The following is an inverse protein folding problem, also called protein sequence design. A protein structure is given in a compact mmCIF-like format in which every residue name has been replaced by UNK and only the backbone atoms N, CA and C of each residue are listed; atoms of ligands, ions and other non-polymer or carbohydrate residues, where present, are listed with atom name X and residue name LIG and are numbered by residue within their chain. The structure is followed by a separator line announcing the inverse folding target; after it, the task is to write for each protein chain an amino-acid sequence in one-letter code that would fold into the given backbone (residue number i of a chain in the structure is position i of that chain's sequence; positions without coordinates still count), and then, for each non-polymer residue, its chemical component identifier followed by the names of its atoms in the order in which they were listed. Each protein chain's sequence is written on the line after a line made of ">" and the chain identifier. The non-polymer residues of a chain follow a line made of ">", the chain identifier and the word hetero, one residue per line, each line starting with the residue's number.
data_IF_469447661037
#
_entry.id   IF_469447661037
#
_cell.length_a   1.000
_cell.length_b   1.000
_cell.length_c   1.000
_cell.angle_alpha   90.00
_cell.angle_beta   90.00
_cell.angle_gamma   90.00
#
_symmetry.space_group_name_H-M   'P 1'
#
loop_
_entity.id
_entity.type
_entity.pdbx_description
1 polymer ?
#
# COMPACT_ATOMS: atom_id res chain seq x y z
N UNK A 1 -10.33 12.42 -7.38
CA UNK A 1 -10.32 12.35 -6.38
C UNK A 1 -11.05 12.15 -5.49
N UNK A 2 -12.16 11.32 -6.02
CA UNK A 2 -13.37 10.58 -4.68
C UNK A 2 -13.85 9.60 -5.26
N UNK A 3 -14.24 8.74 -4.56
CA UNK A 3 -15.20 7.48 -5.02
C UNK A 3 -13.96 6.28 -5.23
N UNK A 4 -13.80 6.16 -4.38
CA UNK A 4 -13.10 4.63 -3.55
C UNK A 4 -13.77 4.07 -2.66
N UNK A 5 -15.50 4.54 -2.53
CA UNK A 5 -16.25 3.95 -1.49
C UNK A 5 -16.60 2.61 -1.93
N UNK A 6 -15.54 0.98 -1.54
CA UNK A 6 -16.62 0.06 -1.54
C UNK A 6 -17.87 -0.04 -1.01
N UNK A 7 -18.74 0.32 -1.43
CA UNK A 7 -20.72 -0.01 -0.79
C UNK A 7 -20.35 -1.14 -0.54
N UNK A 8 -20.23 -1.60 0.77
CA UNK A 8 -20.32 -2.69 1.47
C UNK A 8 -22.22 -3.04 1.94
N UNK A 9 -22.64 -4.54 1.18
CA UNK A 9 -23.55 -4.88 1.41
C UNK A 9 -24.64 -4.15 2.39
N UNK A 10 -25.53 -3.33 1.76
CA UNK A 10 -27.11 -3.44 2.89
C UNK A 10 -27.38 -4.20 3.70
N UNK A 11 -27.27 -4.91 5.02
CA UNK A 11 -27.79 -5.37 5.64
C UNK A 11 -29.48 -5.06 5.48
N UNK A 12 -30.26 -5.42 4.14
CA UNK A 12 -31.60 -5.52 4.25
C UNK A 12 -32.77 -5.92 5.13
N UNK A 13 -32.99 -5.93 6.35
CA UNK A 13 -33.82 -5.95 7.36
C UNK A 13 -34.90 -5.25 6.88
N UNK A 14 -36.02 -5.80 6.38
CA UNK A 14 -37.33 -5.50 5.68
C UNK A 14 -38.09 -5.88 7.07
N UNK A 15 -38.13 -4.84 7.63
CA UNK A 15 -39.25 -4.53 9.10
C UNK A 15 -40.49 -4.47 7.96
N UNK A 16 -41.61 -5.31 8.98
CA UNK A 16 -42.98 -5.40 8.32
C UNK A 16 -43.87 -4.42 9.14
N UNK A 17 -44.46 -3.60 8.38
CA UNK A 17 -44.94 -2.45 8.97
C UNK A 17 -46.15 -2.92 9.92
N UNK A 18 -46.12 -2.80 11.05
CA UNK A 18 -46.93 -2.51 12.39
C UNK A 18 -47.61 -1.47 12.15
N UNK A 19 -48.87 -1.58 12.03
CA UNK A 19 -49.75 -0.66 12.63
C UNK A 19 -49.90 -0.11 13.54
N UNK A 20 -49.68 1.49 14.32
CA UNK A 20 -50.14 1.96 14.73
C UNK A 20 -51.39 2.25 15.40
N UNK A 21 -51.45 1.48 17.24
CA UNK A 21 -52.76 1.96 18.13
C UNK A 21 -52.93 3.28 18.52
N UNK A 22 -53.55 4.09 18.60
CA UNK A 22 -54.06 5.39 19.01
C UNK A 22 -53.43 5.14 20.60
N UNK A 23 -52.46 6.63 20.90
CA UNK A 23 -51.80 6.93 22.51
C UNK A 23 -53.36 6.51 23.26
N UNK A 24 -53.18 5.62 24.27
CA UNK A 24 -53.99 6.02 25.28
C UNK A 24 -52.82 6.66 26.28
N UNK A 25 -53.12 7.19 27.80
CA UNK A 25 -51.91 7.86 28.42
C UNK A 25 -50.98 6.92 29.13
N UNK A 26 -49.94 7.33 28.45
CA UNK A 26 -48.43 6.60 29.09
C UNK A 26 -49.02 6.49 30.59
N UNK A 27 -48.77 6.24 31.22
CA UNK A 27 -48.42 5.98 32.56
C UNK A 27 -47.02 5.17 32.69
N UNK A 28 -46.01 6.73 33.17
CA UNK A 28 -44.63 6.00 32.95
C UNK A 28 -44.51 4.93 34.18
N UNK A 29 -44.40 3.59 34.17
CA UNK A 29 -44.66 2.43 34.57
C UNK A 29 -42.28 3.10 34.99
N UNK A 30 -42.24 3.40 36.38
CA UNK A 30 -40.81 3.30 36.54
C UNK A 30 -40.66 2.03 37.03
N UNK A 31 -39.42 1.35 36.04
CA UNK A 31 -38.85 0.12 35.87
C UNK A 31 -38.98 -0.26 37.42
N UNK A 32 -38.91 -1.52 38.37
CA UNK A 32 -38.54 -1.36 39.54
C UNK A 32 -37.35 -1.78 40.02
N UNK A 33 -36.71 -1.07 40.73
CA UNK A 33 -35.44 -0.56 40.84
C UNK A 33 -34.50 -1.92 41.53
N UNK A 34 -34.01 -2.88 41.23
CA UNK A 34 -33.78 -3.87 41.61
C UNK A 34 -32.21 -3.83 42.11
N UNK A 35 -31.75 -4.13 43.23
CA UNK A 35 -30.21 -4.44 43.80
C UNK A 35 -29.95 -5.78 44.06
N UNK A 36 -29.00 -6.19 43.46
CA UNK A 36 -28.17 -7.03 43.76
C UNK A 36 -26.74 -7.43 44.48
N UNK A 37 -26.23 -7.50 45.86
CA UNK A 37 -25.62 -7.63 46.54
C UNK A 37 -24.02 -8.12 45.63
N UNK A 38 -23.97 -8.87 44.75
CA UNK A 38 -23.18 -10.04 44.12
C UNK A 38 -23.91 -11.27 43.52
N UNK A 39 -23.44 -10.73 42.09
CA UNK A 39 -23.76 -11.57 41.32
C UNK A 39 -22.84 -12.55 40.35
N UNK A 40 -22.67 -13.65 41.00
CA UNK A 40 -21.47 -14.66 40.21
C UNK A 40 -21.92 -15.51 39.17
N UNK A 41 -21.41 -15.85 38.20
CA UNK A 41 -20.86 -16.64 36.91
C UNK A 41 -19.99 -17.76 37.46
N UNK A 42 -19.53 -18.82 37.23
CA UNK A 42 -18.61 -19.31 37.42
C UNK A 42 -18.44 -20.09 36.62
N UNK A 43 -17.01 -20.74 36.06
CA UNK A 43 -16.80 -21.74 35.13
C UNK A 43 -17.54 -22.37 33.91
N UNK A 44 -18.15 -21.10 33.13
CA UNK A 44 -19.38 -20.76 32.12
C UNK A 44 -18.91 -21.16 30.67
N UNK A 45 -19.07 -21.48 29.95
CA UNK A 45 -19.00 -21.73 28.31
C UNK A 45 -19.88 -20.79 27.58
N UNK A 46 -19.17 -19.98 27.07
CA UNK A 46 -19.67 -19.14 25.49
C UNK A 46 -18.98 -19.38 24.31
N UNK A 47 -20.43 -19.73 23.51
CA UNK A 47 -19.45 -20.29 21.94
C UNK A 47 -20.27 -19.42 21.06
N UNK A 48 -19.86 -18.42 20.35
CA UNK A 48 -20.03 -17.80 18.85
C UNK A 48 -19.61 -18.57 17.90
N UNK A 49 -20.79 -18.57 17.21
CA UNK A 49 -20.71 -18.87 15.90
C UNK A 49 -20.97 -17.70 15.28
N UNK A 50 -20.12 -17.55 14.01
CA UNK A 50 -20.62 -16.62 12.66
C UNK A 50 -20.86 -17.72 11.30
N UNK A 51 -21.89 -17.56 10.64
CA UNK A 51 -22.71 -18.08 9.75
C UNK A 51 -22.66 -17.27 8.67
N UNK A 52 -22.62 -16.06 8.31
CA UNK A 52 -22.39 -15.01 7.92
C UNK A 52 -21.37 -15.58 6.64
N UNK A 53 -20.43 -15.89 7.20
CA UNK A 53 -18.52 -16.01 6.43
C UNK A 53 -19.00 -16.93 5.45
N UNK A 54 -18.62 -17.59 4.33
CA UNK A 54 -18.43 -18.92 3.10
C UNK A 54 -18.03 -19.79 4.13
N UNK A 55 -17.30 -20.05 4.69
CA UNK A 55 -16.62 -20.96 6.03
C UNK A 55 -17.45 -20.48 7.23
N UNK A 56 -17.82 -21.64 8.03
CA UNK A 56 -18.51 -20.74 9.05
C UNK A 56 -17.54 -20.91 10.63
N UNK A 57 -17.37 -19.75 11.19
CA UNK A 57 -16.62 -19.53 11.99
C UNK A 57 -16.90 -19.74 13.24
N UNK A 58 -16.45 -20.37 14.83
CA UNK A 58 -17.26 -20.61 15.54
C UNK A 58 -15.50 -20.62 16.82
N UNK A 59 -16.22 -19.80 17.83
CA UNK A 59 -15.00 -19.63 18.73
C UNK A 59 -15.73 -19.38 20.01
N UNK A 60 -15.26 -20.23 20.97
CA UNK A 60 -15.46 -20.34 22.49
C UNK A 60 -14.54 -19.91 23.61
N UNK A 61 -14.94 -19.40 24.52
CA UNK A 61 -14.39 -19.15 25.80
C UNK A 61 -14.96 -19.87 26.36
N UNK A 62 -13.76 -20.90 27.53
CA UNK A 62 -13.86 -21.36 28.61
C UNK A 62 -13.79 -20.94 30.26
N UNK A 63 -14.27 -21.47 31.41
CA UNK A 63 -13.53 -21.09 32.39
C UNK A 63 -14.15 -19.39 32.61
N UNK A 64 -15.37 -19.18 31.96
CA UNK A 64 -16.18 -17.91 32.48
C UNK A 64 -16.35 -17.43 33.67
N UNK A 65 -15.44 -16.52 34.36
CA UNK A 65 -15.97 -16.58 35.83
C UNK A 65 -16.36 -14.89 35.66
N UNK A 66 -17.39 -14.47 36.13
CA UNK A 66 -18.04 -13.19 36.22
C UNK A 66 -18.42 -13.08 37.75
N UNK A 67 -17.55 -11.72 37.85
CA UNK A 67 -18.19 -11.34 39.39
C UNK A 67 -18.91 -9.76 38.88
N UNK A 68 -20.19 -9.11 39.61
CA UNK A 68 -20.61 -7.84 39.67
C UNK A 68 -20.94 -7.75 40.82
N UNK A 69 -20.82 -6.89 41.60
CA UNK A 69 -20.74 -6.10 43.02
C UNK A 69 -21.83 -4.72 42.85
N UNK A 70 -22.66 -4.88 43.41
CA UNK A 70 -23.92 -4.05 43.36
C UNK A 70 -24.85 -4.12 41.94
N UNK A 71 -24.93 -5.02 41.90
CA UNK A 71 -25.99 -5.41 40.30
C UNK A 71 -27.00 -4.20 40.51
N UNK A 72 -27.29 -3.41 39.45
CA UNK A 72 -28.42 -2.47 39.48
C UNK A 72 -28.73 -1.91 38.54
N UNK A 73 -29.76 -1.74 37.89
CA UNK A 73 -30.12 -1.13 36.54
C UNK A 73 -29.71 0.64 36.77
N UNK A 74 -29.98 1.10 37.67
CA UNK A 74 -29.76 2.70 37.81
C UNK A 74 -29.23 3.18 38.65
N UNK A 75 -28.04 2.33 39.49
CA UNK A 75 -26.71 2.64 40.18
C UNK A 75 -25.25 1.97 39.66
N UNK A 76 -24.44 2.82 39.68
CA UNK A 76 -22.77 2.32 39.23
C UNK A 76 -22.98 0.89 39.59
N UNK A 77 -22.31 0.31 38.44
CA UNK A 77 -21.97 -1.25 38.72
C UNK A 77 -20.51 -1.92 38.35
N UNK A 78 -19.85 -2.59 38.93
CA UNK A 78 -18.56 -2.75 38.87
C UNK A 78 -18.64 -4.48 38.11
N UNK A 79 -18.56 -4.81 37.23
CA UNK A 79 -18.19 -6.13 36.56
C UNK A 79 -16.76 -6.70 36.30
N UNK A 80 -16.34 -7.79 36.78
CA UNK A 80 -15.45 -7.96 36.05
C UNK A 80 -15.52 -9.69 35.60
N UNK A 81 -15.12 -9.76 34.10
CA UNK A 81 -15.38 -11.10 33.38
C UNK A 81 -13.65 -11.49 33.14
N UNK A 82 -13.36 -13.16 33.48
CA UNK A 82 -12.29 -13.47 33.34
C UNK A 82 -12.23 -14.95 32.08
N UNK A 83 -11.86 -15.34 31.72
CA UNK A 83 -12.28 -16.35 30.63
C UNK A 83 -11.11 -17.25 30.19
N UNK A 84 -10.36 -18.50 29.75
CA UNK A 84 -9.69 -18.55 29.43
C UNK A 84 -9.49 -19.62 28.35
N UNK A 85 -8.27 -19.34 27.22
CA UNK A 85 -8.59 -19.58 25.71
C UNK A 85 -8.28 -20.90 25.54
N UNK A 86 -8.77 -21.88 24.59
CA UNK A 86 -8.13 -23.18 24.21
C UNK A 86 -6.57 -23.46 24.42
N UNK A 87 -5.90 -22.17 24.25
CA UNK A 87 -4.48 -22.30 24.03
C UNK A 87 -3.70 -21.79 25.38
N UNK A 88 -4.14 -21.80 26.14
CA UNK A 88 -4.14 -20.95 27.56
C UNK A 88 -3.89 -19.42 27.37
N UNK A 89 -4.23 -18.81 26.23
CA UNK A 89 -4.57 -17.42 26.85
C UNK A 89 -5.73 -16.92 27.70
N UNK A 90 -5.53 -15.82 27.91
CA UNK A 90 -6.49 -15.36 28.57
C UNK A 90 -7.22 -14.29 27.94
N UNK A 91 -8.65 -13.66 28.72
CA UNK A 91 -9.38 -12.78 28.74
C UNK A 91 -9.90 -12.11 29.96
N UNK A 92 -9.79 -10.90 30.01
CA UNK A 92 -10.12 -10.09 31.26
C UNK A 92 -10.93 -8.66 30.73
N UNK A 93 -12.38 -8.81 30.54
CA UNK A 93 -12.87 -7.95 31.01
C UNK A 93 -13.54 -6.61 32.09
N UNK A 94 -13.15 -5.51 32.30
CA UNK A 94 -13.74 -4.59 33.58
C UNK A 94 -14.70 -3.57 32.44
N UNK A 95 -15.90 -3.82 33.51
CA UNK A 95 -17.02 -2.73 33.43
C UNK A 95 -17.21 -2.14 34.61
N UNK A 96 -17.36 -0.43 34.39
CA UNK A 96 -17.59 0.59 35.80
C UNK A 96 -18.21 1.49 35.07
N UNK A 97 -19.92 1.37 35.52
CA UNK A 97 -20.95 2.18 34.97
C UNK A 97 -21.96 2.04 34.98
N UNK A 98 -23.76 2.70 34.82
CA UNK A 98 -24.66 2.47 34.69
C UNK A 98 -24.98 1.69 33.98
N UNK A 99 -26.14 0.45 34.07
CA UNK A 99 -26.19 0.02 33.09
C UNK A 99 -27.37 0.48 31.82
N UNK A 100 -28.46 1.34 32.60
CA UNK A 100 -29.59 1.96 31.86
C UNK A 100 -28.51 3.22 30.77
N UNK A 101 -27.57 3.77 31.41
CA UNK A 101 -27.01 4.98 30.90
C UNK A 101 -25.38 4.42 31.04
N UNK A 102 -24.85 4.53 29.68
CA UNK A 102 -23.78 4.47 29.27
C UNK A 102 -23.02 5.60 29.22
N UNK A 103 -23.68 6.75 29.19
CA UNK A 103 -22.92 8.32 28.79
C UNK A 103 -21.49 8.62 29.77
N UNK A 104 -21.65 7.73 31.01
CA UNK A 104 -20.84 7.77 32.24
C UNK A 104 -19.96 6.65 32.38
N UNK A 105 -19.09 6.01 31.35
CA UNK A 105 -18.65 4.31 31.29
C UNK A 105 -17.19 4.45 31.45
N UNK A 106 -16.48 3.54 31.94
CA UNK A 106 -15.24 3.08 32.00
C UNK A 106 -15.41 1.33 31.69
N UNK A 107 -14.63 1.19 30.35
CA UNK A 107 -14.41 -0.25 29.63
C UNK A 107 -12.69 -0.78 29.50
N UNK A 108 -12.70 -2.10 29.82
CA UNK A 108 -11.19 -1.90 30.23
C UNK A 108 -11.46 -3.86 29.36
N UNK A 109 -11.02 -3.71 28.26
CA UNK A 109 -10.12 -5.16 27.95
C UNK A 109 -9.14 -5.52 27.65
N UNK A 110 -8.54 -6.83 28.29
CA UNK A 110 -7.38 -7.52 27.96
C UNK A 110 -7.50 -8.58 27.42
N UNK A 111 -6.45 -8.97 26.13
CA UNK A 111 -6.52 -10.11 25.69
C UNK A 111 -4.88 -10.56 25.38
N UNK A 112 -4.80 -11.82 25.53
CA UNK A 112 -3.41 -12.11 25.72
C UNK A 112 -3.68 -13.10 25.41
N UNK A 113 -2.20 -13.29 24.43
CA UNK A 113 -1.95 -14.84 23.93
C UNK A 113 -3.18 -15.44 23.38
N UNK A 114 -4.19 -14.93 22.30
CA UNK A 114 -5.07 -15.22 21.16
C UNK A 114 -4.24 -16.33 20.20
N UNK A 115 -4.64 -17.59 19.59
CA UNK A 115 -3.87 -18.28 18.62
C UNK A 115 -5.15 -17.50 17.08
N UNK A 116 -4.45 -16.55 16.51
CA UNK A 116 -5.16 -16.40 15.11
C UNK A 116 -5.11 -17.10 13.94
N UNK A 117 -5.07 -18.37 13.82
CA UNK A 117 -5.14 -18.94 13.25
C UNK A 117 -6.66 -20.16 13.25
N UNK A 118 -7.28 -19.96 14.18
CA UNK A 118 -8.50 -19.77 14.81
C UNK A 118 -9.62 -18.94 13.66
N UNK A 119 -8.75 -17.89 13.48
CA UNK A 119 -9.51 -16.74 12.30
C UNK A 119 -9.22 -17.25 10.87
N UNK A 120 -8.89 -18.36 10.80
CA UNK A 120 -8.43 -18.37 8.83
C UNK A 120 -9.97 -17.91 8.31
N UNK A 121 -11.20 -18.47 8.62
CA UNK A 121 -11.81 -17.71 8.08
C UNK A 121 -12.43 -16.82 7.41
N UNK A 122 -11.99 -16.02 8.54
CA UNK A 122 -12.38 -14.09 8.17
C UNK A 122 -11.23 -13.62 6.85
N UNK A 123 -9.48 -14.47 7.64
CA UNK A 123 -8.64 -14.16 6.49
C UNK A 123 -8.81 -14.43 5.00
N UNK A 124 -9.39 -15.97 4.87
CA UNK A 124 -9.95 -16.13 3.71
C UNK A 124 -10.83 -15.52 3.05
N UNK A 125 -11.88 -14.89 3.70
CA UNK A 125 -13.09 -14.91 3.26
C UNK A 125 -12.28 -12.82 3.25
N UNK A 126 -11.58 -12.54 3.49
CA UNK A 126 -11.92 -11.11 3.11
C UNK A 126 -10.23 -10.74 2.63
N UNK A 127 -9.34 -11.35 2.71
CA UNK A 127 -7.94 -11.55 1.50
C UNK A 127 -7.61 -12.91 0.58
N UNK A 128 -8.12 -13.86 0.93
CA UNK A 128 -7.76 -15.60 0.40
C UNK A 128 -6.48 -15.59 0.65
N UNK A 129 -6.08 -15.09 2.24
CA UNK A 129 -5.11 -16.47 2.83
C UNK A 129 -5.66 -16.69 4.01
N UNK A 130 -4.67 -18.49 4.32
CA UNK A 130 -5.49 -18.76 5.38
C UNK A 130 -4.05 -18.76 6.68
N UNK A 131 -4.77 -17.74 7.68
CA UNK A 131 -3.85 -17.64 8.84
C UNK A 131 -3.39 -19.05 9.02
N UNK A 132 -1.80 -18.97 9.33
CA UNK A 132 -0.90 -20.53 9.84
C UNK A 132 -0.62 -20.36 11.12
N UNK A 133 0.06 -19.31 11.61
CA UNK A 133 0.77 -18.42 12.53
C UNK A 133 0.10 -17.35 13.17
N UNK A 134 -0.10 -16.65 14.50
CA UNK A 134 0.21 -15.59 14.81
C UNK A 134 -0.51 -15.40 16.48
N UNK A 135 0.18 -14.60 17.30
CA UNK A 135 -0.56 -14.70 18.64
C UNK A 135 -0.37 -13.75 18.57
N UNK A 136 -2.00 -13.09 18.96
CA UNK A 136 -2.45 -11.22 19.09
C UNK A 136 -2.45 -11.18 20.76
N UNK A 137 -2.32 -10.28 21.26
CA UNK A 137 -2.33 -9.15 22.25
C UNK A 137 -3.25 -8.26 22.00
N UNK A 138 -4.05 -8.24 22.85
CA UNK A 138 -5.02 -6.55 22.59
C UNK A 138 -4.91 -6.08 24.12
N UNK A 139 -4.89 -5.23 24.03
CA UNK A 139 -5.71 -4.27 24.93
C UNK A 139 -6.35 -3.13 25.13
N UNK A 140 -7.58 -2.50 25.67
CA UNK A 140 -8.02 -1.53 25.38
C UNK A 140 -9.07 -1.06 26.47
N UNK A 141 -8.61 0.60 26.69
CA UNK A 141 -9.09 1.27 27.69
C UNK A 141 -10.35 2.21 27.14
N UNK A 142 -11.45 1.92 27.12
CA UNK A 142 -11.85 3.04 27.40
C UNK A 142 -12.93 3.86 28.02
N UNK A 143 -13.07 5.23 28.04
CA UNK A 143 -13.36 6.49 28.77
C UNK A 143 -14.58 6.51 28.21
N UNK A 144 -15.86 6.65 28.88
CA UNK A 144 -16.79 7.37 28.05
C UNK A 144 -17.31 8.49 28.90
N UNK A 145 -17.75 9.73 28.73
CA UNK A 145 -18.20 10.52 29.78
C UNK A 145 -19.04 11.48 28.30
N UNK A 146 -20.12 12.12 29.06
CA UNK A 146 -21.32 12.74 28.65
C UNK A 146 -21.35 11.99 26.81
N UNK A 147 -21.41 10.91 27.00
CA UNK A 147 -21.50 10.05 26.04
C UNK A 147 -20.29 10.39 24.50
N UNK A 148 -19.44 11.21 25.17
CA UNK A 148 -18.25 10.74 24.10
C UNK A 148 -17.49 10.01 23.97
N UNK A 149 -16.66 8.90 23.72
CA UNK A 149 -16.10 7.93 23.58
C UNK A 149 -14.62 8.51 23.41
N UNK A 150 -13.51 8.23 24.78
CA UNK A 150 -12.34 7.95 24.25
C UNK A 150 -11.47 6.87 24.57
N UNK A 151 -11.10 6.35 23.44
CA UNK A 151 -10.55 4.73 23.08
C UNK A 151 -9.21 4.31 22.99
N UNK A 152 -8.28 4.02 23.79
CA UNK A 152 -7.01 4.09 23.29
C UNK A 152 -7.06 2.35 23.48
N UNK A 153 -6.43 1.61 21.99
CA UNK A 153 -6.63 0.52 21.62
C UNK A 153 -5.34 -0.09 20.94
N UNK A 154 -4.54 -1.05 21.96
CA UNK A 154 -3.15 -1.30 21.27
C UNK A 154 -2.88 -3.14 21.13
N UNK A 155 -2.93 -2.87 19.65
CA UNK A 155 -2.81 -4.78 19.11
C UNK A 155 -1.34 -4.91 18.97
N UNK A 156 -1.06 -5.95 19.23
CA UNK A 156 -0.05 -6.57 19.38
C UNK A 156 -0.11 -7.89 18.74
N UNK A 157 0.58 -8.31 17.56
CA UNK A 157 1.27 -9.52 16.84
C UNK A 157 2.14 -10.03 16.96
N UNK A 158 2.08 -11.29 17.09
CA UNK A 158 3.91 -11.71 17.06
C UNK A 158 4.07 -12.94 15.74
N UNK A 159 4.75 -13.42 15.44
CA UNK A 159 4.83 -14.23 14.20
C UNK A 159 3.73 -14.48 13.64
N UNK A 160 3.13 -13.84 13.29
CA UNK A 160 2.18 -13.68 11.79
C UNK A 160 2.45 -14.02 10.55
N UNK A 161 1.86 -15.46 10.26
CA UNK A 161 2.76 -16.13 9.02
C UNK A 161 1.16 -16.75 8.52
N UNK A 162 1.17 -16.16 6.89
CA UNK A 162 -0.09 -16.52 5.86
C UNK A 162 0.48 -17.34 5.22
N UNK A 163 -0.30 -18.58 4.88
CA UNK A 163 -0.18 -19.49 3.71
C UNK A 163 -0.14 -18.62 2.47
N UNK A 164 -0.64 -19.63 0.94
CA UNK A 164 -0.32 -18.94 -0.24
C UNK A 164 -1.96 -18.37 -0.53
N UNK A 165 -2.07 -17.42 -1.39
CA UNK A 165 -3.38 -16.89 -1.81
C UNK A 165 -4.15 -17.58 -2.43
N UNK A 166 -5.00 -17.90 -2.29
CA UNK A 166 -5.95 -18.35 -2.85
C UNK A 166 -7.13 -17.91 -3.55
N UNK A 167 -7.29 -17.85 -4.86
CA UNK A 167 -8.06 -16.85 -6.10
C UNK A 167 -9.32 -17.14 -6.06
N UNK A 168 -9.59 -18.61 -5.81
CA UNK A 168 -11.13 -18.94 -6.11
C UNK A 168 -11.55 -19.47 -4.61
N UNK A 169 -12.44 -19.19 -3.91
CA UNK A 169 -13.79 -17.89 -4.56
C UNK A 169 -12.99 -16.32 -4.02
N UNK A 170 -13.46 -15.31 -5.22
CA UNK A 170 -12.67 -13.88 -4.92
C UNK A 170 -12.63 -13.78 -3.84
N UNK A 171 -11.74 -13.07 -3.10
CA UNK A 171 -11.62 -12.51 -1.82
C UNK A 171 -12.05 -11.14 -1.95
N UNK A 172 -12.87 -10.64 -0.48
CA UNK A 172 -13.33 -9.14 -0.70
C UNK A 172 -12.29 -8.23 -0.91
N UNK A 173 -11.15 -8.25 -0.76
CA UNK A 173 -9.86 -7.48 -0.57
C UNK A 173 -9.19 -8.15 -1.08
N UNK A 174 -8.43 -7.91 -2.72
CA UNK A 174 -7.59 -8.86 -3.52
C UNK A 174 -6.32 -7.77 -3.24
N UNK A 175 -5.59 -7.99 -1.89
CA UNK A 175 -4.23 -7.21 -1.93
C UNK A 175 -2.96 -8.48 -1.58
N UNK A 176 -1.92 -8.16 -1.72
CA UNK A 176 -0.70 -9.20 -1.55
C UNK A 176 -0.44 -8.78 0.25
N UNK A 177 -1.73 -10.01 0.64
CA UNK A 177 -1.10 -9.57 2.52
C UNK A 177 -0.27 -10.18 3.04
N UNK A 178 0.61 -11.05 2.20
CA UNK A 178 1.88 -11.36 2.54
C UNK A 178 3.10 -10.22 2.38
N UNK A 179 3.18 -9.64 1.79
CA UNK A 179 3.90 -8.09 1.23
C UNK A 179 3.20 -7.16 2.68
N UNK A 180 1.83 -6.77 2.67
CA UNK A 180 1.77 -5.96 3.40
C UNK A 180 1.71 -6.47 5.15
N UNK A 181 2.00 -7.24 5.29
CA UNK A 181 2.23 -8.20 6.88
C UNK A 181 3.85 -7.96 7.14
N UNK A 182 4.33 -8.66 5.76
CA UNK A 182 6.25 -8.60 6.38
C UNK A 182 6.74 -7.12 6.55
N UNK A 183 5.91 -5.77 5.76
CA UNK A 183 6.36 -4.71 5.65
C UNK A 183 6.13 -3.72 7.43
N UNK A 184 5.03 -4.21 7.87
CA UNK A 184 4.71 -3.52 9.57
C UNK A 184 5.21 -4.30 9.97
N UNK A 185 5.65 -5.74 10.11
CA UNK A 185 6.38 -6.21 11.00
C UNK A 185 7.67 -5.45 11.16
N UNK A 186 8.31 -5.30 12.75
CA UNK A 186 9.48 -4.92 13.41
C UNK A 186 10.61 -5.90 13.33
N UNK A 187 11.88 -5.71 13.49
CA UNK A 187 12.87 -6.61 13.69
C UNK A 187 12.53 -7.56 14.60
N UNK A 188 11.81 -7.55 15.43
CA UNK A 188 11.17 -8.83 16.72
C UNK A 188 9.97 -9.60 16.18
N UNK A 189 9.93 -9.57 14.91
CA UNK A 189 8.62 -9.99 13.62
C UNK A 189 7.63 -9.90 14.55
N UNK A 190 7.10 -9.09 15.11
CA UNK A 190 5.98 -8.07 15.92
C UNK A 190 5.21 -6.79 14.77
N UNK A 191 4.03 -7.48 14.97
CA UNK A 191 3.47 -6.20 14.69
C UNK A 191 2.73 -5.34 15.91
N UNK A 192 2.89 -4.20 15.99
CA UNK A 192 2.91 -3.48 16.87
C UNK A 192 1.55 -2.32 16.31
N UNK A 193 0.23 -1.90 16.74
CA UNK A 193 -0.65 -0.65 15.98
C UNK A 193 -1.29 -0.27 17.41
N UNK A 194 -1.50 1.02 17.06
CA UNK A 194 -2.40 1.74 17.89
C UNK A 194 -3.59 2.21 17.68
N UNK A 195 -4.49 1.34 17.66
CA UNK A 195 -5.93 2.43 17.07
C UNK A 195 -7.32 2.96 18.14
N UNK A 196 -6.73 4.43 17.77
CA UNK A 196 -7.56 5.13 18.93
C UNK A 196 -9.08 5.12 18.37
N UNK A 197 -9.59 5.05 19.24
CA UNK A 197 -11.36 5.56 18.91
C UNK A 197 -12.22 6.36 19.55
N UNK A 198 -12.93 7.65 18.84
CA UNK A 198 -13.21 8.45 19.27
C UNK A 198 -14.37 8.95 19.03
N UNK A 199 -15.66 9.36 19.50
CA UNK A 199 -16.98 10.01 18.61
C UNK A 199 -18.12 9.92 20.07
N UNK A 200 -19.20 10.09 19.66
CA UNK A 200 -20.53 10.21 20.09
C UNK A 200 -20.93 8.58 19.86
N UNK A 201 -21.29 7.62 21.06
CA UNK A 201 -21.69 6.49 20.87
C UNK A 201 -23.33 6.96 20.54
N UNK A 202 -23.76 8.25 21.01
CA UNK A 202 -25.45 7.86 20.47
C UNK A 202 -25.42 8.36 19.33
N UNK A 203 -24.47 8.41 18.25
CA UNK A 203 -24.38 8.99 16.81
C UNK A 203 -24.93 7.45 15.82
N UNK A 204 -25.69 7.81 15.19
CA UNK A 204 -26.49 6.49 14.58
C UNK A 204 -25.31 5.70 13.65
N UNK A 205 -24.00 6.51 13.18
CA UNK A 205 -23.42 6.17 12.34
C UNK A 205 -22.10 5.65 13.49
N UNK A 206 -22.31 5.81 14.29
CA UNK A 206 -21.09 5.16 15.29
C UNK A 206 -21.02 3.55 15.94
N UNK A 207 -20.08 3.35 15.30
CA UNK A 207 -20.01 1.70 15.50
C UNK A 207 -18.06 1.52 15.19
N UNK A 208 -17.98 0.95 16.82
CA UNK A 208 -16.27 1.02 17.17
C UNK A 208 -16.04 -0.31 16.39
N UNK A 209 -16.69 -1.80 16.14
CA UNK A 209 -16.45 -2.26 15.46
C UNK A 209 -15.58 -2.25 13.95
N UNK A 210 -16.60 -1.38 13.40
CA UNK A 210 -16.60 -1.23 12.00
C UNK A 210 -15.12 0.01 11.89
N UNK A 211 -14.69 1.14 12.90
CA UNK A 211 -13.70 2.07 13.21
C UNK A 211 -12.66 0.82 12.96
N UNK A 212 -12.25 0.31 14.20
CA UNK A 212 -11.00 -0.65 13.59
C UNK A 212 -11.04 -1.59 13.11
N UNK A 213 -12.09 -2.48 12.19
CA UNK A 213 -11.94 -3.02 11.22
C UNK A 213 -11.66 -2.33 9.95
N UNK A 214 -12.28 -0.85 9.86
CA UNK A 214 -12.14 -0.34 8.80
C UNK A 214 -10.57 0.62 9.02
N UNK A 215 -9.81 0.75 9.96
CA UNK A 215 -8.56 1.07 10.11
C UNK A 215 -7.37 0.03 9.87
N UNK A 216 -7.50 -1.16 10.57
CA UNK A 216 -6.99 -2.13 10.06
C UNK A 216 -6.49 -2.30 8.57
N UNK A 217 -7.78 -2.50 8.45
CA UNK A 217 -7.71 -2.57 6.70
C UNK A 217 -7.84 -2.02 5.51
N UNK A 218 -7.96 -0.41 6.09
CA UNK A 218 -6.80 0.87 5.65
C UNK A 218 -5.64 0.64 5.71
N UNK A 219 -4.99 -0.03 6.68
CA UNK A 219 -3.35 0.15 7.04
C UNK A 219 -3.20 -0.91 5.62
N UNK A 220 -3.60 -2.06 6.12
CA UNK A 220 -3.31 -2.96 5.16
C UNK A 220 -2.97 -2.79 3.51
N UNK A 221 -4.07 -2.16 2.86
CA UNK A 221 -4.50 -1.93 1.58
C UNK A 221 -3.11 -0.79 1.31
N UNK A 222 -2.87 0.22 2.41
CA UNK A 222 -2.05 1.43 2.15
C UNK A 222 -0.67 0.74 1.71
N UNK A 223 -0.49 -0.35 2.78
CA UNK A 223 1.08 -1.13 2.95
C UNK A 223 0.80 -1.62 1.62
N UNK A 224 0.26 -2.64 1.01
CA UNK A 224 0.26 -3.32 0.06
C UNK A 224 0.72 -2.78 -1.06
N UNK A 225 -0.51 -1.33 -1.61
CA UNK A 225 -0.64 -1.02 -2.64
C UNK A 225 0.77 -0.13 -2.70
N UNK A 226 0.92 0.30 -2.03
CA UNK A 226 2.55 1.14 -2.05
C UNK A 226 3.58 1.05 -1.05
N UNK A 227 4.36 -0.10 -1.43
CA UNK A 227 5.47 -0.79 0.02
C UNK A 227 6.70 0.37 -0.54
N UNK A 228 7.18 0.57 -1.32
CA UNK A 228 7.91 2.13 -1.53
C UNK A 228 7.20 2.89 -0.75
N UNK A 229 6.76 3.86 -0.70
CA UNK A 229 6.23 4.97 0.28
C UNK A 229 6.18 5.01 0.89
N UNK A 230 5.31 3.57 1.63
CA UNK A 230 5.45 3.09 3.15
C UNK A 230 6.96 3.13 4.23
N UNK A 231 7.35 2.30 3.44
CA UNK A 231 9.32 2.11 3.61
C UNK A 231 9.99 3.65 3.31
N UNK A 232 9.62 4.34 2.08
CA UNK A 232 10.34 5.34 2.46
C UNK A 232 10.49 6.63 3.69
N UNK A 233 8.66 6.36 4.06
CA UNK A 233 8.43 7.00 5.26
C UNK A 233 8.92 6.31 6.44
N UNK A 234 8.89 5.37 6.46
CA UNK A 234 9.86 4.68 7.81
C UNK A 234 10.91 4.88 7.65
N UNK A 235 11.74 5.29 6.88
CA UNK A 235 13.09 5.48 6.95
C UNK A 235 13.56 6.92 7.01
N UNK A 236 12.74 7.73 6.49
CA UNK A 236 12.94 9.10 6.23
C UNK A 236 12.94 9.74 5.42
N UNK A 237 12.78 8.75 4.19
CA UNK A 237 13.02 9.65 2.81
C UNK A 237 11.64 10.18 2.54
N UNK A 238 11.83 11.04 1.44
CA UNK A 238 10.79 11.33 0.06
C UNK A 238 10.20 10.76 -0.25
N UNK A 239 8.72 10.17 -0.64
CA UNK A 239 8.25 8.99 -1.35
C UNK A 239 7.47 9.65 -2.59
N UNK A 240 7.65 10.49 -2.89
CA UNK A 240 7.44 11.24 -3.59
C UNK A 240 8.86 11.32 -4.97
N UNK A 241 9.84 11.23 -4.35
CA UNK A 241 10.86 11.15 -5.05
C UNK A 241 11.37 9.51 -5.71
N UNK A 242 11.03 9.01 -4.85
CA UNK A 242 10.78 7.12 -5.22
C UNK A 242 9.72 6.92 -5.87
N UNK A 243 8.57 7.10 -6.94
CA UNK A 243 7.98 6.90 -7.28
C UNK A 243 8.15 6.28 -8.81
N UNK A 244 9.37 7.17 -9.07
CA UNK A 244 9.99 6.89 -10.80
C UNK A 244 11.34 7.14 -10.39
N UNK A 245 12.19 6.39 -11.59
CA UNK A 245 13.80 7.46 -11.64
C UNK A 245 13.48 7.72 -13.52
N UNK A 246 13.10 8.76 -13.95
CA UNK A 246 13.05 9.51 -14.91
C UNK A 246 14.79 9.66 -15.36
N UNK A 247 14.42 9.41 -17.02
CA UNK A 247 15.83 9.53 -17.59
C UNK A 247 15.72 9.69 -19.23
N UNK A 248 17.00 11.25 -19.23
CA UNK A 248 16.72 11.31 -20.95
C UNK A 248 17.47 10.01 -21.54
N UNK A 249 16.48 10.31 -22.80
CA UNK A 249 16.67 9.53 -24.21
C UNK A 249 18.11 9.14 -24.70
N UNK A 250 19.25 9.60 -24.83
CA UNK A 250 20.52 9.49 -24.76
C UNK A 250 21.32 9.54 -22.88
N UNK A 251 20.96 9.72 -22.64
CA UNK A 251 20.95 9.39 -21.24
C UNK A 251 22.01 8.36 -20.95
N UNK A 252 23.22 7.52 -20.65
CA UNK A 252 24.17 6.29 -20.33
C UNK A 252 24.14 6.19 -19.56
N UNK A 253 24.61 7.23 -18.28
CA UNK A 253 25.22 7.22 -16.81
C UNK A 253 24.25 8.18 -15.99
N UNK A 254 24.23 7.63 -14.63
CA UNK A 254 22.96 8.38 -13.95
C UNK A 254 23.42 9.76 -13.50
N UNK A 255 22.54 10.60 -13.57
CA UNK A 255 23.09 11.76 -12.86
C UNK A 255 23.04 12.28 -10.98
N UNK A 256 23.72 12.85 -10.33
CA UNK A 256 23.83 13.08 -9.06
C UNK A 256 22.71 12.70 -8.52
N UNK A 257 21.65 13.41 -8.56
CA UNK A 257 19.85 13.24 -8.06
C UNK A 257 19.53 11.71 -8.30
N UNK A 258 19.91 11.34 -9.21
CA UNK A 258 19.02 9.33 -9.71
C UNK A 258 20.29 8.89 -8.87
N UNK A 259 21.26 8.62 -8.89
CA UNK A 259 22.09 8.66 -7.97
C UNK A 259 21.48 8.03 -6.33
N UNK A 260 21.45 9.35 -6.10
CA UNK A 260 20.89 9.81 -4.66
C UNK A 260 19.59 8.96 -4.46
N UNK A 261 18.40 8.78 -5.36
CA UNK A 261 17.07 7.99 -5.43
C UNK A 261 17.63 6.77 -5.55
N UNK A 262 18.81 6.10 -6.34
CA UNK A 262 19.34 4.91 -6.40
C UNK A 262 19.53 4.73 -4.86
N UNK A 263 20.64 5.23 -4.44
CA UNK A 263 20.70 4.64 -3.14
C UNK A 263 19.85 5.11 -1.96
N UNK A 264 18.90 5.58 -2.12
CA UNK A 264 17.75 5.62 -1.14
C UNK A 264 16.88 4.15 -1.41
N UNK A 265 17.02 3.61 -2.40
CA UNK A 265 16.03 2.09 -3.22
C UNK A 265 17.25 1.23 -2.44
N UNK A 266 18.53 1.33 -2.80
CA UNK A 266 18.81 0.33 -2.08
C UNK A 266 18.78 0.18 -0.47
N UNK A 267 18.93 1.35 -0.02
CA UNK A 267 18.83 1.58 1.80
C UNK A 267 17.58 0.91 1.96
N UNK A 268 16.27 0.67 1.54
CA UNK A 268 15.06 -0.04 1.51
C UNK A 268 15.30 -1.28 1.39
N UNK A 269 15.83 -1.74 0.26
CA UNK A 269 16.20 -3.31 0.34
C UNK A 269 17.11 -3.62 0.84
N UNK A 270 18.06 -3.82 1.50
CA UNK A 270 19.37 -3.48 3.00
C UNK A 270 18.42 -3.88 3.95
N UNK A 271 17.26 -3.33 4.38
CA UNK A 271 16.67 -3.00 5.05
C UNK A 271 15.02 -4.02 5.32
N UNK A 272 14.75 -4.27 4.17
CA UNK A 272 13.56 -5.56 3.89
C UNK A 272 14.42 -6.88 2.93
N UNK A 273 15.49 -7.61 3.26
CA UNK A 273 15.77 -8.18 2.57
C UNK A 273 15.46 -9.32 1.65
N UNK A 274 14.24 -9.67 2.46
CA UNK A 274 13.36 -10.50 1.47
C UNK A 274 12.50 -10.32 0.77
N UNK A 275 12.01 -8.43 0.69
CA UNK A 275 11.92 -7.84 -0.65
C UNK A 275 12.72 -8.29 -2.09
N UNK A 276 12.17 -8.14 -2.99
CA UNK A 276 12.68 -7.85 -4.71
C UNK A 276 11.99 -6.46 -5.33
N UNK A 277 13.10 -5.64 -5.70
CA UNK A 277 12.75 -4.24 -6.44
C UNK A 277 13.04 -4.33 -7.30
N UNK A 278 11.42 -4.07 -7.91
CA UNK A 278 11.06 -4.07 -9.31
C UNK A 278 11.30 -2.97 -10.24
N UNK A 279 12.24 -2.94 -11.03
CA UNK A 279 12.49 -1.68 -11.83
C UNK A 279 12.04 -1.78 -13.41
N UNK A 280 11.01 -1.17 -13.88
CA UNK A 280 10.97 -1.60 -15.24
C UNK A 280 10.57 -0.07 -16.20
N UNK A 281 11.62 -0.33 -17.10
CA UNK A 281 11.91 0.70 -17.86
C UNK A 281 10.40 0.88 -19.10
N UNK A 282 10.52 2.18 -18.90
CA UNK A 282 9.21 2.44 -19.91
C UNK A 282 10.26 3.91 -20.77
N UNK A 283 9.89 3.57 -22.13
CA UNK A 283 10.60 4.54 -23.16
C UNK A 283 9.24 4.80 -24.37
N UNK A 284 9.05 6.44 -24.12
CA UNK A 284 8.27 6.87 -25.01
C UNK A 284 9.43 7.05 -26.37
N UNK A 285 9.16 5.53 -26.85
CA UNK A 285 10.20 5.08 -28.64
C UNK A 285 10.36 6.41 -29.28
N UNK A 286 9.14 6.74 -29.65
CA UNK A 286 8.91 8.03 -30.58
C UNK A 286 9.86 9.46 -30.32
N UNK A 287 9.39 9.53 -29.31
CA UNK A 287 10.30 10.58 -28.40
C UNK A 287 11.39 10.37 -28.76
N UNK A 288 12.20 9.21 -28.06
CA UNK A 288 13.69 8.87 -27.41
C UNK A 288 14.45 9.28 -29.29
N UNK A 289 13.24 8.36 -30.35
CA UNK A 289 14.10 8.95 -31.37
C UNK A 289 14.44 9.90 -32.12
N UNK A 290 13.44 11.00 -31.64
CA UNK A 290 13.36 12.47 -32.24
C UNK A 290 14.77 12.81 -31.15
N UNK A 291 14.66 12.63 -30.07
CA UNK A 291 15.76 12.71 -29.31
C UNK A 291 17.16 12.34 -29.47
N UNK A 292 16.85 11.41 -30.00
CA UNK A 292 18.51 10.34 -31.12
C UNK A 292 18.93 10.79 -32.01
N UNK A 293 17.77 11.65 -33.14
CA UNK A 293 17.65 12.19 -34.28
C UNK A 293 19.05 13.62 -33.99
N UNK A 294 17.84 14.37 -33.16
CA UNK A 294 18.36 15.46 -33.07
C UNK A 294 20.47 15.32 -32.04
N UNK A 295 20.23 14.44 -31.48
CA UNK A 295 21.71 14.54 -30.73
C UNK A 295 22.51 13.71 -32.22
N UNK A 296 22.52 13.26 -33.52
CA UNK A 296 22.44 12.80 -34.22
C UNK A 296 23.91 13.82 -35.08
N UNK A 297 22.76 14.97 -35.78
CA UNK A 297 22.65 15.62 -36.59
C UNK A 297 23.40 16.89 -35.95
N UNK A 298 22.99 16.95 -34.59
CA UNK A 298 23.53 18.13 -33.85
C UNK A 298 25.56 17.61 -33.70
N UNK A 299 25.87 16.27 -33.21
CA UNK A 299 27.29 16.19 -33.18
C UNK A 299 28.13 16.05 -34.64
N UNK A 300 27.28 15.80 -35.98
CA UNK A 300 27.49 16.05 -37.41
C UNK A 300 28.04 17.45 -37.26
N UNK A 301 26.99 18.23 -37.15
CA UNK A 301 27.37 19.31 -37.12
C UNK A 301 28.60 20.68 -35.90
N UNK A 302 28.39 19.70 -35.21
CA UNK A 302 29.49 19.84 -34.49
C UNK A 302 30.80 19.73 -34.84
N UNK A 303 31.00 18.28 -35.45
CA UNK A 303 32.27 17.58 -35.99
C UNK A 303 32.56 18.03 -37.60
N UNK A 304 31.88 18.64 -38.40
CA UNK A 304 31.56 19.60 -38.98
C UNK A 304 32.36 20.75 -38.83
N UNK A 305 32.02 21.75 -38.08
CA UNK A 305 32.93 22.78 -37.68
C UNK A 305 34.06 22.24 -36.53
N UNK A 306 34.66 21.32 -36.40
CA UNK A 306 36.13 20.96 -35.60
C UNK A 306 36.64 19.71 -36.64
N UNK A 307 37.10 19.68 -37.80
CA UNK A 307 37.76 18.84 -38.46
C UNK A 307 38.92 17.95 -38.08
N UNK A 308 39.42 18.79 -36.66
CA UNK A 308 40.67 17.80 -35.78
C UNK A 308 39.76 16.71 -35.11
N UNK A 309 38.64 16.76 -34.85
CA UNK A 309 37.90 15.51 -34.47
C UNK A 309 37.40 14.47 -34.91
N UNK A 310 36.93 13.45 -34.67
CA UNK A 310 36.12 12.36 -35.08
C UNK A 310 35.07 11.73 -34.18
N UNK A 311 34.55 10.92 -34.68
CA UNK A 311 33.56 10.50 -33.92
C UNK A 311 34.27 9.53 -32.76
N UNK A 312 35.23 8.87 -32.89
CA UNK A 312 36.16 8.18 -32.19
C UNK A 312 36.86 8.94 -30.70
N UNK A 313 37.10 10.12 -31.31
CA UNK A 313 38.03 10.88 -30.26
C UNK A 313 37.30 12.00 -29.97
N UNK A 314 35.81 12.08 -29.50
CA UNK A 314 35.17 13.26 -28.86
C UNK A 314 35.42 12.57 -27.35
N UNK A 315 35.43 13.94 -26.72
CA UNK A 315 35.81 13.62 -25.14
C UNK A 315 34.49 14.03 -24.25
N UNK A 316 34.05 13.39 -23.08
CA UNK A 316 32.93 14.10 -22.42
C UNK A 316 32.66 15.28 -22.55
N UNK A 317 33.56 16.54 -22.56
CA UNK A 317 33.24 17.86 -22.86
C UNK A 317 32.79 18.66 -24.06
N UNK A 318 32.93 17.62 -25.26
CA UNK A 318 32.79 17.50 -26.14
C UNK A 318 31.19 17.27 -26.76
N UNK A 319 30.54 16.09 -25.70
CA UNK A 319 29.53 15.42 -25.59
C UNK A 319 27.98 16.44 -24.95
N UNK A 320 28.84 17.54 -24.21
CA UNK A 320 28.20 18.58 -23.09
C UNK A 320 28.13 19.55 -24.20
N UNK A 321 29.40 19.98 -25.19
CA UNK A 321 29.33 21.01 -26.35
C UNK A 321 27.82 20.81 -26.97
N UNK A 322 27.62 19.26 -27.76
CA UNK A 322 26.94 18.85 -28.80
C UNK A 322 25.61 19.00 -28.19
N UNK A 323 25.18 18.94 -26.78
CA UNK A 323 24.00 18.82 -26.06
C UNK A 323 23.42 20.19 -25.93
N UNK A 324 24.26 21.14 -25.92
CA UNK A 324 24.24 22.51 -25.65
C UNK A 324 23.94 23.79 -26.98
N UNK A 325 23.80 22.75 -28.12
CA UNK A 325 23.86 23.14 -29.61
C UNK A 325 22.17 23.86 -29.65
N UNK A 326 21.92 25.15 -29.37
CA UNK A 326 20.48 25.43 -29.33
C UNK A 326 20.09 25.40 -31.24
N UNK A 327 18.80 24.17 -30.80
CA UNK A 327 17.81 24.10 -31.92
C UNK A 327 17.39 25.20 -32.53
N UNK A 328 17.29 26.24 -31.90
CA UNK A 328 16.55 27.89 -32.63
C UNK A 328 17.73 28.60 -33.36
N UNK A 329 19.28 27.72 -33.34
CA UNK A 329 20.36 29.18 -33.62
C UNK A 329 20.17 28.66 -34.94
N UNK A 330 20.16 30.36 -35.82
CA UNK A 330 20.16 30.29 -37.20
C UNK A 330 21.40 29.65 -38.20
N UNK A 331 22.49 29.50 -37.26
CA UNK A 331 23.06 28.44 -38.57
C UNK A 331 22.96 27.01 -38.39
N UNK A 332 23.08 26.65 -37.20
CA UNK A 332 22.38 25.04 -37.24
C UNK A 332 21.16 25.17 -37.92
N UNK A 333 20.37 25.96 -38.08
CA UNK A 333 19.02 25.63 -38.65
C UNK A 333 19.28 25.83 -40.04
N UNK A 334 19.90 26.27 -40.68
CA UNK A 334 20.58 26.61 -42.09
C UNK A 334 21.48 25.47 -42.29
N UNK A 335 22.47 24.84 -41.37
CA UNK A 335 22.82 23.53 -41.61
C UNK A 335 21.71 22.47 -41.81
N UNK A 336 20.67 22.00 -40.97
CA UNK A 336 19.65 21.39 -41.32
C UNK A 336 19.29 21.40 -42.62
N UNK A 337 18.83 22.15 -42.98
CA UNK A 337 18.26 22.86 -44.77
C UNK A 337 19.39 22.41 -45.31
N UNK A 338 20.38 22.40 -45.09
CA UNK A 338 21.40 22.01 -46.22
C UNK A 338 21.51 20.17 -46.32
N UNK A 339 21.17 20.02 -45.42
CA UNK A 339 21.76 18.33 -45.24
C UNK A 339 20.07 17.94 -45.61
N UNK A 340 19.23 18.62 -45.99
CA UNK A 340 17.52 17.91 -45.98
C UNK A 340 17.48 17.94 -47.35
N UNK A 341 17.28 16.97 -48.56
CA UNK A 341 16.63 17.16 -49.43
C UNK A 341 15.58 17.65 -49.41
N UNK A 342 14.86 17.85 -50.78
CA UNK A 342 14.25 19.12 -51.08
C UNK A 342 12.41 18.41 -50.87
N UNK A 343 12.82 17.25 -51.28
CA UNK A 343 11.07 16.39 -51.24
C UNK A 343 10.86 15.62 -49.50
N UNK A 344 11.88 16.00 -48.67
CA UNK A 344 11.57 15.67 -47.33
C UNK A 344 11.80 16.99 -46.43
N UNK A 345 11.71 18.47 -46.95
CA UNK A 345 11.75 19.73 -46.25
C UNK A 345 9.99 19.62 -45.73
N UNK A 346 10.49 20.02 -44.35
CA UNK A 346 9.02 19.60 -44.25
C UNK A 346 8.54 21.30 -43.14
N UNK A 347 7.77 21.80 -42.52
CA UNK A 347 7.77 23.03 -41.69
C UNK A 347 7.92 22.48 -39.99
N UNK A 348 8.53 21.06 -40.04
CA UNK A 348 8.74 20.96 -38.09
C UNK A 348 10.32 20.25 -38.72
N UNK A 349 10.94 20.95 -37.40
CA UNK A 349 12.06 20.36 -37.48
C UNK A 349 12.67 18.91 -37.21
N UNK A 350 11.61 18.37 -35.87
CA UNK A 350 11.61 17.21 -35.72
C UNK A 350 11.27 16.07 -37.07
N UNK A 351 11.04 16.28 -37.78
CA UNK A 351 10.70 15.49 -39.26
C UNK A 351 12.01 15.81 -40.07
N UNK A 352 12.23 16.82 -40.32
CA UNK A 352 13.52 17.23 -41.05
C UNK A 352 14.95 16.19 -40.07
N UNK A 353 14.96 16.21 -39.09
CA UNK A 353 16.66 15.90 -37.94
C UNK A 353 16.17 14.23 -38.05
N UNK A 354 14.85 13.80 -38.53
CA UNK A 354 14.24 12.47 -38.10
C UNK A 354 14.59 11.57 -39.87
N UNK A 355 14.81 12.75 -40.76
CA UNK A 355 14.55 12.67 -41.97
C UNK A 355 16.12 12.31 -42.72
N UNK A 356 17.46 12.65 -41.54
CA UNK A 356 18.89 12.66 -41.59
C UNK A 356 19.12 11.79 -40.95
N UNK A 357 18.28 10.88 -39.90
CA UNK A 357 19.06 9.88 -39.54
C UNK A 357 17.91 8.59 -40.06
N UNK A 358 19.26 7.24 -40.32
CA UNK A 358 18.36 6.14 -40.76
C UNK A 358 17.74 5.74 -39.68
N UNK A 359 16.30 5.28 -40.11
CA UNK A 359 15.39 4.74 -39.13
C UNK A 359 15.66 3.68 -38.51
N UNK A 360 16.03 2.66 -39.18
CA UNK A 360 16.68 1.18 -38.78
C UNK A 360 17.94 1.28 -37.44
N UNK A 361 19.08 2.02 -37.50
CA UNK A 361 19.74 2.79 -36.89
C UNK A 361 19.49 3.61 -35.44
N UNK A 362 18.47 4.42 -35.69
CA UNK A 362 17.62 4.96 -34.75
C UNK A 362 16.92 3.54 -33.99
N UNK A 363 16.19 2.65 -34.14
CA UNK A 363 15.48 1.85 -33.87
C UNK A 363 16.53 1.13 -32.96
N UNK A 364 17.69 0.56 -33.69
CA UNK A 364 18.95 -0.54 -33.07
C UNK A 364 19.74 0.75 -31.78
N UNK A 365 19.89 2.08 -32.03
CA UNK A 365 20.46 2.62 -31.09
C UNK A 365 19.57 2.76 -29.65
N UNK A 366 18.38 2.53 -29.73
CA UNK A 366 16.98 2.99 -28.61
C UNK A 366 17.08 1.66 -28.31
N UNK A 367 17.13 0.86 -28.43
CA UNK A 367 17.21 -0.81 -27.80
C UNK A 367 18.61 -1.16 -27.30
N UNK A 368 19.87 -0.69 -27.61
CA UNK A 368 20.81 -0.50 -27.01
C UNK A 368 20.92 -0.06 -25.67
N UNK A 369 20.60 1.49 -26.02
CA UNK A 369 20.44 2.39 -25.12
C UNK A 369 19.68 2.11 -23.73
N UNK A 370 18.26 0.80 -24.11
CA UNK A 370 17.45 0.72 -23.21
C UNK A 370 18.57 -0.53 -22.27
N UNK A 371 19.02 -1.25 -22.87
CA UNK A 371 19.87 -2.70 -22.16
C UNK A 371 20.97 -2.18 -21.20
N UNK A 372 21.55 -1.39 -22.22
CA UNK A 372 22.90 -0.65 -21.42
C UNK A 372 22.09 -0.10 -20.10
N UNK A 373 21.43 1.07 -19.97
CA UNK A 373 20.78 1.22 -19.15
C UNK A 373 20.07 0.41 -17.85
N UNK A 374 19.56 -0.73 -18.29
CA UNK A 374 19.42 -1.89 -17.41
C UNK A 374 20.74 -2.33 -16.71
N UNK A 375 21.64 -2.67 -17.49
CA UNK A 375 22.89 -3.14 -17.19
C UNK A 375 23.78 -2.07 -16.45
N UNK A 376 23.59 -1.01 -16.53
CA UNK A 376 24.17 0.33 -15.20
C UNK A 376 23.33 0.42 -14.57
N UNK A 377 22.05 0.02 -14.53
CA UNK A 377 21.50 0.02 -13.22
C UNK A 377 22.13 -1.01 -12.62
N UNK A 378 21.86 -2.06 -12.74
CA UNK A 378 22.16 -3.46 -12.06
C UNK A 378 23.61 -3.51 -11.24
N UNK A 379 24.34 -3.51 -11.85
CA UNK A 379 26.14 -2.72 -11.91
C UNK A 379 26.14 -2.06 -10.23
N UNK A 380 25.37 -0.91 -10.75
CA UNK A 380 25.39 0.21 -9.46
C UNK A 380 25.00 -0.67 -7.87
N UNK A 381 23.45 -1.41 -8.13
CA UNK A 381 22.83 -1.62 -7.42
C UNK A 381 23.55 -2.55 -6.87
N UNK A 382 24.39 -3.76 -7.40
CA UNK A 382 25.52 -4.79 -6.75
C UNK A 382 26.56 -3.77 -6.12
N UNK A 383 27.05 -2.84 -6.66
CA UNK A 383 28.11 -2.17 -6.17
C UNK A 383 27.64 -1.42 -4.31
N UNK A 384 26.42 -1.27 -4.57
CA UNK A 384 25.61 -0.79 -3.36
C UNK A 384 25.58 -1.76 -2.66
N UNK A 385 25.84 -3.05 -2.69
CA UNK A 385 25.82 -4.40 -1.96
C UNK A 385 24.21 -4.93 -1.83
N UNK A 386 23.38 -4.50 -2.54
CA UNK A 386 22.14 -5.11 -2.83
C UNK A 386 22.43 -6.52 -3.32
N UNK A 387 21.52 -7.48 -2.75
CA UNK A 387 21.30 -8.95 -3.35
C UNK A 387 21.36 -9.52 -4.84
N UNK A 388 21.72 -9.64 -5.20
CA UNK A 388 21.37 -9.98 -6.70
C UNK A 388 19.45 -10.56 -7.10
N UNK A 389 19.57 -11.23 -6.13
CA UNK A 389 18.47 -11.68 -5.98
C UNK A 389 17.07 -10.59 -5.57
N UNK A 390 17.47 -9.85 -4.67
CA UNK A 390 16.51 -8.80 -4.46
C UNK A 390 16.60 -7.83 -5.81
N UNK A 391 16.98 -7.92 -6.79
CA UNK A 391 16.69 -6.83 -7.87
C UNK A 391 16.51 -7.56 -9.23
N UNK A 392 15.13 -6.84 -9.39
CA UNK A 392 14.68 -7.22 -11.24
C UNK A 392 14.44 -6.11 -12.04
N UNK A 393 15.18 -6.37 -13.25
CA UNK A 393 15.00 -5.18 -13.92
C UNK A 393 14.78 -5.11 -15.19
N UNK A 394 13.50 -5.12 -16.05
CA UNK A 394 13.27 -4.94 -16.99
C UNK A 394 12.94 -3.80 -18.00
N UNK A 395 12.83 -4.30 -19.02
CA UNK A 395 12.06 -3.50 -20.35
C UNK A 395 10.75 -3.45 -20.16
N UNK A 396 9.67 -2.38 -20.33
CA UNK A 396 8.23 -3.39 -21.16
C UNK A 396 7.92 -3.87 -22.03
N UNK A 397 7.44 -4.58 -21.79
CA UNK A 397 6.48 -4.90 -23.24
C UNK A 397 6.52 -3.99 -24.22
N UNK A 398 6.74 -4.90 -25.62
CA UNK A 398 6.83 -4.16 -26.43
C UNK A 398 5.14 -3.33 -27.31
N UNK A 399 4.36 -4.38 -26.85
CA UNK A 399 3.02 -3.43 -26.16
C UNK A 399 2.27 -1.95 -25.66
N UNK A 400 3.46 -2.15 -24.32
CA UNK A 400 3.00 -1.08 -23.35
C UNK A 400 3.96 0.18 -23.85
N UNK A 401 5.18 -0.39 -24.38
CA UNK A 401 5.94 0.60 -25.51
C UNK A 401 5.46 1.86 -26.27
N UNK A 402 4.85 0.62 -27.52
CA UNK A 402 4.06 1.42 -28.22
C UNK A 402 2.64 2.08 -27.74
N UNK A 403 1.79 1.62 -26.56
CA UNK A 403 1.25 2.57 -26.44
C UNK A 403 1.43 3.91 -25.28
N UNK A 404 2.74 3.87 -24.97
CA UNK A 404 2.85 4.93 -23.69
C UNK A 404 3.72 5.55 -24.13
N UNK A 405 2.69 6.63 -23.99
CA UNK A 405 3.17 8.51 -24.21
C UNK A 405 3.78 9.44 -23.18
N UNK A 406 4.24 8.63 -22.27
CA UNK A 406 4.72 9.44 -20.83
C UNK A 406 5.97 10.05 -21.26
N UNK A 407 6.57 10.69 -20.14
CA UNK A 407 8.23 10.34 -20.04
C UNK A 407 9.53 9.66 -20.04
N UNK A 408 10.24 9.07 -20.13
CA UNK A 408 11.02 7.91 -19.88
C UNK A 408 11.45 7.61 -18.69
N UNK A 409 11.46 6.65 -18.20
CA UNK A 409 11.57 6.34 -16.62
C UNK A 409 11.58 5.21 -16.08
N UNK A 410 12.17 4.73 -15.17
CA UNK A 410 11.79 3.34 -14.50
C UNK A 410 10.60 3.64 -13.44
N UNK A 411 9.61 2.65 -13.70
CA UNK A 411 8.55 2.42 -12.67
C UNK A 411 9.36 1.65 -11.47
N UNK A 412 9.25 1.94 -10.33
CA UNK A 412 9.81 1.26 -8.89
C UNK A 412 8.55 0.56 -7.88
N UNK A 413 8.83 -0.59 -8.25
CA UNK A 413 7.36 -1.03 -6.94
C UNK A 413 8.72 -2.44 -6.36
N UNK A 414 7.95 -2.95 -5.21
CA UNK A 414 8.61 -3.82 -4.50
C UNK A 414 7.62 -4.94 -3.83
N UNK A 415 7.83 -5.72 -4.44
CA UNK A 415 7.09 -7.68 -3.84
C UNK A 415 8.03 -8.59 -2.90
N UNK A 416 7.47 -8.99 -2.11
CA UNK A 416 7.62 -10.16 -1.43
C UNK A 416 7.44 -11.51 -2.47
N UNK A 417 8.64 -12.72 -2.33
CA UNK A 417 8.57 -13.92 -3.28
C UNK A 417 7.22 -14.20 -3.40
N UNK A 418 6.62 -14.43 -4.45
CA UNK A 418 5.30 -15.24 -4.45
C UNK A 418 4.56 -14.28 -4.05
N UNK A 419 4.64 -13.73 -3.98
CA UNK A 419 3.25 -12.28 -3.49
C UNK A 419 2.66 -10.97 -4.77
N UNK A 420 3.43 -11.77 -5.80
CA UNK A 420 2.91 -10.25 -7.12
C UNK A 420 1.91 -9.69 -6.81
N UNK A 421 2.00 -8.31 -6.59
CA UNK A 421 0.63 -7.79 -7.45
C UNK A 421 0.02 -8.14 -8.40
N UNK A 422 -1.07 -7.89 -8.52
CA UNK A 422 -2.16 -8.16 -9.82
C UNK A 422 -1.90 -6.81 -10.81
N UNK A 423 -1.65 -7.03 -12.42
CA UNK A 423 -1.24 -5.88 -12.89
C UNK A 423 -2.21 -4.96 -12.85
N UNK A 424 -3.36 -5.11 -12.89
CA UNK A 424 -4.98 -4.44 -12.87
C UNK A 424 -4.21 -3.24 -11.44
N UNK A 425 -3.99 -3.78 -10.62
CA UNK A 425 -3.59 -2.91 -9.53
C UNK A 425 -2.56 -1.95 -9.41
N UNK A 426 -1.71 -2.14 -10.34
CA UNK A 426 -0.18 -1.15 -10.39
C UNK A 426 -1.00 -0.20 -11.88
N UNK A 427 -1.73 -0.48 -12.79
CA UNK A 427 -2.02 0.33 -13.50
C UNK A 427 -2.82 1.47 -13.21
N UNK A 428 -4.04 1.62 -12.37
CA UNK A 428 -4.68 2.47 -11.40
C UNK A 428 -3.52 3.57 -10.78
N UNK A 429 -2.37 3.59 -10.36
CA UNK A 429 -1.55 4.13 -9.59
C UNK A 429 -0.57 5.05 -10.85
N UNK A 430 -0.63 4.23 -11.98
CA UNK A 430 0.27 5.53 -13.01
C UNK A 430 -0.74 6.12 -13.91
N UNK A 431 -1.86 6.35 -13.44
CA UNK A 431 -2.92 7.31 -14.04
C UNK A 431 -3.56 8.55 -12.93
N UNK A 432 -3.25 8.02 -11.74
CA UNK A 432 -3.44 9.45 -10.49
C UNK A 432 -1.69 9.85 -10.25
#
# INVERSE_FOLDING_TARGET
>A
MSDLFLETPEDTVRGAAEQTPAAGPQTTATAPDFKVSTFRINNSLFTFKDQTLRHPFTFSLENINLVADQLSLTQENKAKVSSTLKNGGTIIFNYEGKLDDLSNTDILLSIKNLDLKTFTPYSMQYFGYPLQKGILSFSSVNNIRKSMLDGRNNLNIAKCEVGNKHKDPKPDYNIPLKTALYLIKDKDDLIRMDLPVKGDINSPEFSYRKIIFKTLTNLLVKVAVSPVNFLANSLGFSPEKLKNLPFEAVQNDFTPEQLTQINQLAEIIKAKPEMTLLLEQFVNVQQSKVQLADFYVKRNYYLQQHPEKSQTTLLPIDYSKIMEIDTKDIQFLNYVGTQVSEDKKTAYLDDQLLSLADSTQLNQLTHQLMDRRNQVLKEYLLRQEVPEKCIRISTATAEKLVAYKGKNQYTIGLVFAGDEPDPELIAEEAEN
#
